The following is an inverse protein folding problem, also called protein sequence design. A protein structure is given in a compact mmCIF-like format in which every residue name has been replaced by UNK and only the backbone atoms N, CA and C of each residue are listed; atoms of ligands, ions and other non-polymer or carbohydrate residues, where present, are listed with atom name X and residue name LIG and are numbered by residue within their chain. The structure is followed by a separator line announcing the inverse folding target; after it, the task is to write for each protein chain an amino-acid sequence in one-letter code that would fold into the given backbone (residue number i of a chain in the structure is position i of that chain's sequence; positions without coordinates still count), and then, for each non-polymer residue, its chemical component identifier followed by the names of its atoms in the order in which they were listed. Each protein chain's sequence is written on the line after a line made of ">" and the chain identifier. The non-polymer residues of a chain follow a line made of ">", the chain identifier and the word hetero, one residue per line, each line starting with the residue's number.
data_IF_274213130658
#
_entry.id   IF_274213130658
#
_cell.length_a   1.000
_cell.length_b   1.000
_cell.length_c   1.000
_cell.angle_alpha   90.00
_cell.angle_beta   90.00
_cell.angle_gamma   90.00
#
_symmetry.space_group_name_H-M   'P 1'
#
loop_
_entity.id
_entity.type
_entity.pdbx_description
1 polymer ?
#
# COMPACT_ATOMS: atom_id res chain seq x y z
N UNK A 1 -18.85 16.51 44.04
CA UNK A 1 -18.42 17.54 42.68
C UNK A 1 -18.16 16.79 41.97
N UNK A 2 -19.68 16.67 41.13
CA UNK A 2 -19.76 15.94 39.63
C UNK A 2 -18.42 16.93 38.17
N UNK A 3 -17.98 16.31 37.88
CA UNK A 3 -17.52 16.66 36.56
C UNK A 3 -18.29 16.30 35.27
N UNK A 4 -18.98 17.39 35.13
CA UNK A 4 -19.49 18.30 34.00
C UNK A 4 -18.81 17.91 32.58
N UNK A 5 -18.69 17.06 31.69
CA UNK A 5 -18.48 16.50 30.80
C UNK A 5 -19.01 17.46 29.88
N UNK A 6 -18.23 18.83 29.56
CA UNK A 6 -18.88 19.99 28.24
C UNK A 6 -18.99 18.81 26.90
N UNK A 7 -20.47 18.51 27.26
CA UNK A 7 -20.79 18.31 25.55
C UNK A 7 -20.59 19.27 24.61
N UNK A 8 -19.19 18.69 23.58
CA UNK A 8 -19.07 19.49 22.51
C UNK A 8 -20.13 19.26 21.36
N UNK A 9 -21.01 19.88 21.73
CA UNK A 9 -21.78 20.19 20.46
C UNK A 9 -21.38 21.18 19.35
N UNK A 10 -20.60 20.83 18.20
CA UNK A 10 -20.25 21.05 16.78
C UNK A 10 -21.31 22.14 16.44
N UNK A 11 -21.49 23.27 15.64
CA UNK A 11 -22.23 24.00 15.33
C UNK A 11 -22.85 23.48 14.01
N UNK A 12 -23.27 22.44 14.03
CA UNK A 12 -24.11 22.06 12.43
C UNK A 12 -24.78 20.60 12.19
N UNK A 13 -24.48 19.82 13.61
CA UNK A 13 -24.86 18.24 13.66
C UNK A 13 -26.30 18.33 13.28
N UNK A 14 -26.19 18.08 12.26
CA UNK A 14 -27.48 17.47 10.89
C UNK A 14 -26.90 16.15 10.63
N UNK A 15 -27.35 14.82 11.35
CA UNK A 15 -26.62 14.02 11.00
C UNK A 15 -26.64 13.17 9.73
N UNK A 16 -27.93 13.90 8.99
CA UNK A 16 -28.01 13.52 7.63
C UNK A 16 -26.53 14.47 6.81
N UNK A 17 -26.18 15.15 6.77
CA UNK A 17 -25.14 15.80 6.10
C UNK A 17 -23.16 15.36 6.40
N UNK A 18 -23.40 14.46 7.82
CA UNK A 18 -22.09 14.07 7.67
C UNK A 18 -21.82 12.85 6.90
N UNK A 19 -22.67 11.90 6.66
CA UNK A 19 -22.67 10.57 6.34
C UNK A 19 -22.40 10.88 4.83
N UNK A 20 -22.60 11.99 3.96
CA UNK A 20 -22.25 11.57 2.60
C UNK A 20 -20.44 12.41 2.31
N UNK A 21 -20.77 13.33 3.01
CA UNK A 21 -18.84 13.50 3.75
C UNK A 21 -17.66 12.23 4.09
N UNK A 22 -18.72 11.65 4.83
CA UNK A 22 -17.61 10.40 5.49
C UNK A 22 -17.67 9.51 4.30
N UNK A 23 -18.54 8.92 3.71
CA UNK A 23 -18.53 7.92 2.23
C UNK A 23 -18.05 8.28 1.21
N UNK A 24 -17.79 10.06 0.57
CA UNK A 24 -16.70 10.41 -0.17
C UNK A 24 -15.57 10.43 0.31
N UNK A 25 -15.00 10.96 1.87
CA UNK A 25 -13.68 10.47 2.02
C UNK A 25 -13.69 8.82 1.87
N UNK A 26 -13.83 8.07 2.23
CA UNK A 26 -14.31 6.34 2.44
C UNK A 26 -13.88 6.29 0.71
N UNK A 27 -14.30 6.18 -0.13
CA UNK A 27 -14.31 6.67 -1.38
C UNK A 27 -12.85 7.07 -1.95
N UNK A 28 -12.74 7.95 -1.77
CA UNK A 28 -11.36 8.64 -2.32
C UNK A 28 -10.61 8.20 -1.94
N UNK A 29 -10.35 7.48 -0.09
CA UNK A 29 -9.21 7.08 0.34
C UNK A 29 -9.42 5.75 -0.28
N UNK A 30 -9.94 4.26 -0.85
CA UNK A 30 -10.59 3.51 -1.27
C UNK A 30 -9.77 3.92 -2.60
N UNK A 31 -10.01 5.09 -3.30
CA UNK A 31 -9.91 4.96 -5.03
C UNK A 31 -8.25 5.33 -4.83
N UNK A 32 -7.36 6.06 -3.54
CA UNK A 32 -6.26 6.30 -3.81
C UNK A 32 -4.97 4.93 -3.38
N UNK A 33 -6.00 4.20 -2.33
CA UNK A 33 -5.56 2.74 -2.01
C UNK A 33 -5.59 2.08 -3.71
N UNK A 34 -6.33 1.66 -4.30
CA UNK A 34 -6.41 1.08 -5.63
C UNK A 34 -5.58 1.58 -6.62
N UNK A 35 -5.53 3.41 -6.36
CA UNK A 35 -4.29 3.80 -7.58
C UNK A 35 -2.64 3.31 -6.93
N UNK A 36 -1.89 3.51 -5.89
CA UNK A 36 -1.36 3.15 -5.27
C UNK A 36 -1.26 1.69 -5.36
N UNK A 37 -2.00 0.65 -5.28
CA UNK A 37 -1.43 -0.76 -5.90
C UNK A 37 -1.32 -0.99 -7.04
N UNK A 38 -2.17 0.10 -7.96
CA UNK A 38 -2.20 -0.23 -9.40
C UNK A 38 -0.74 0.19 -9.66
N UNK A 39 -0.07 1.73 -9.31
CA UNK A 39 1.06 1.75 -9.27
C UNK A 39 2.07 0.68 -8.88
N UNK A 40 2.09 0.71 -7.46
CA UNK A 40 3.21 -0.34 -6.75
C UNK A 40 3.30 -1.94 -7.28
N UNK A 41 1.68 -2.44 -8.01
CA UNK A 41 1.99 -3.89 -8.75
C UNK A 41 2.50 -3.11 -10.05
N UNK A 42 1.90 -2.67 -10.81
CA UNK A 42 2.47 -2.23 -12.09
C UNK A 42 4.26 -1.69 -12.25
N UNK A 43 4.77 -0.80 -10.97
CA UNK A 43 6.18 -0.92 -10.97
C UNK A 43 7.12 -1.94 -10.25
N UNK A 44 6.24 -2.61 -9.42
CA UNK A 44 7.25 -3.94 -9.19
C UNK A 44 7.20 -4.78 -9.90
N UNK A 45 5.89 -5.20 -11.07
CA UNK A 45 6.20 -5.97 -11.94
C UNK A 45 7.11 -5.63 -13.12
N UNK A 46 6.98 -4.19 -13.44
CA UNK A 46 8.26 -3.80 -14.12
C UNK A 46 9.69 -4.02 -13.77
N UNK A 47 9.88 -3.40 -13.10
CA UNK A 47 11.16 -3.68 -11.95
C UNK A 47 11.78 -5.52 -12.42
N UNK A 48 10.76 -6.38 -11.90
CA UNK A 48 10.89 -7.73 -11.82
C UNK A 48 11.07 -8.06 -13.55
N UNK A 49 10.40 -7.48 -14.21
CA UNK A 49 10.25 -7.91 -15.83
C UNK A 49 11.75 -7.15 -16.86
N UNK A 50 11.76 -5.98 -15.70
CA UNK A 50 13.16 -5.88 -16.15
C UNK A 50 14.65 -6.49 -16.58
N UNK A 51 14.37 -7.39 -16.85
CA UNK A 51 15.66 -8.22 -17.51
C UNK A 51 16.40 -7.53 -19.20
N UNK A 52 18.10 -7.90 -19.10
CA UNK A 52 18.35 -7.33 -20.00
C UNK A 52 18.04 -7.68 -21.46
N UNK A 53 16.80 -8.39 -21.14
CA UNK A 53 16.55 -9.37 -22.87
C UNK A 53 15.45 -8.85 -23.58
N UNK A 54 16.12 -8.39 -25.11
CA UNK A 54 15.58 -6.77 -25.69
C UNK A 54 14.21 -7.58 -26.38
N UNK A 55 14.01 -8.91 -26.20
CA UNK A 55 12.49 -9.53 -26.40
C UNK A 55 11.23 -9.57 -26.01
N UNK A 56 10.64 -8.93 -24.55
CA UNK A 56 9.62 -8.72 -23.89
C UNK A 56 9.05 -8.14 -24.69
N UNK A 57 8.13 -7.47 -25.64
CA UNK A 57 7.57 -6.58 -26.07
C UNK A 57 6.58 -6.39 -25.30
N UNK A 58 5.84 -4.64 -25.62
CA UNK A 58 5.15 -3.59 -24.51
C UNK A 58 3.86 -4.36 -24.11
N UNK A 59 3.36 -5.39 -24.82
CA UNK A 59 1.88 -6.08 -24.52
C UNK A 59 1.57 -5.88 -23.10
N UNK A 60 2.32 -5.58 -22.14
CA UNK A 60 2.33 -5.66 -20.36
C UNK A 60 1.06 -4.97 -20.03
N UNK A 61 0.27 -3.68 -20.92
CA UNK A 61 -0.15 -2.93 -19.49
C UNK A 61 -1.50 -3.60 -19.37
N UNK A 62 -2.54 -4.39 -20.51
CA UNK A 62 -3.54 -5.06 -20.84
C UNK A 62 -2.91 -6.49 -19.45
N UNK A 63 -2.17 -6.73 -19.32
CA UNK A 63 -2.12 -8.15 -18.15
C UNK A 63 -1.92 -7.81 -17.00
N UNK A 64 -2.18 -6.39 -16.21
CA UNK A 64 -1.60 -6.14 -15.20
C UNK A 64 -2.99 -6.50 -14.29
N UNK A 65 -4.15 -6.35 -14.66
CA UNK A 65 -5.37 -6.71 -13.88
C UNK A 65 -5.95 -7.88 -13.76
N UNK A 66 -4.84 -9.13 -14.34
CA UNK A 66 -5.54 -10.23 -14.13
C UNK A 66 -5.25 -10.87 -13.07
N UNK A 67 -4.42 -10.49 -12.08
CA UNK A 67 -4.53 -10.44 -10.47
C UNK A 67 -5.21 -9.88 -9.65
N UNK A 68 -6.28 -9.05 -10.09
CA UNK A 68 -6.87 -7.95 -9.41
C UNK A 68 -8.26 -8.88 -8.36
N UNK A 69 -8.64 -9.66 -9.25
CA UNK A 69 -9.67 -10.76 -8.19
C UNK A 69 -8.95 -11.38 -6.91
N UNK A 70 -7.88 -12.11 -7.33
CA UNK A 70 -7.43 -12.79 -6.17
C UNK A 70 -6.48 -12.17 -5.16
N UNK A 71 -5.93 -10.70 -5.50
CA UNK A 71 -5.98 -9.83 -4.46
C UNK A 71 -6.67 -9.31 -3.91
N UNK A 72 -8.31 -8.46 -4.51
CA UNK A 72 -9.17 -8.35 -4.32
C UNK A 72 -9.72 -9.28 -3.02
N UNK A 73 -10.04 -10.91 -3.03
CA UNK A 73 -10.29 -11.57 -2.50
C UNK A 73 -9.20 -11.49 -1.11
N UNK A 74 -7.48 -11.78 -1.54
CA UNK A 74 -6.76 -11.33 -0.21
C UNK A 74 -6.84 -10.57 0.60
N UNK A 75 -7.35 -9.54 0.04
CA UNK A 75 -7.65 -7.95 0.69
C UNK A 75 -8.52 -8.21 1.83
N UNK A 76 -9.64 -8.42 1.27
CA UNK A 76 -11.48 -9.00 1.57
C UNK A 76 -11.02 -10.10 2.79
N UNK A 77 -10.50 -11.12 2.44
CA UNK A 77 -9.86 -12.65 3.62
C UNK A 77 -8.87 -11.74 4.73
N UNK A 78 -8.02 -10.81 4.44
CA UNK A 78 -6.99 -10.60 5.36
C UNK A 78 -7.92 -9.11 6.78
N UNK A 79 -8.82 -8.43 5.58
CA UNK A 79 -9.57 -7.30 6.42
C UNK A 79 -10.94 -8.32 7.39
N UNK A 80 -11.66 -9.46 6.74
CA UNK A 80 -12.18 -10.24 7.86
C UNK A 80 -11.56 -11.20 8.86
N UNK A 81 -10.41 -11.54 8.21
CA UNK A 81 -9.39 -12.51 10.11
C UNK A 81 -8.92 -11.56 10.62
N UNK A 82 -8.38 -10.21 10.51
CA UNK A 82 -8.20 -8.98 11.32
C UNK A 82 -9.74 -8.44 11.79
N UNK A 83 -11.04 -8.36 11.48
CA UNK A 83 -11.70 -7.78 11.99
C UNK A 83 -12.24 -8.73 13.36
N UNK A 84 -11.62 -10.57 13.53
CA UNK A 84 -12.24 -11.15 14.26
C UNK A 84 -11.31 -10.52 15.37
N UNK A 85 -9.76 -10.16 15.64
CA UNK A 85 -9.53 -9.97 16.56
C UNK A 85 -10.32 -8.12 17.11
N UNK A 86 -10.31 -8.80 18.46
CA UNK A 86 -10.78 -7.49 19.52
C UNK A 86 -9.71 -5.79 19.48
N UNK A 87 -9.69 -5.06 18.65
CA UNK A 87 -8.28 -3.92 19.31
C UNK A 87 -8.02 -3.54 19.74
N UNK A 88 -9.21 -2.99 20.59
CA UNK A 88 -8.53 -2.23 21.98
C UNK A 88 -7.91 -2.62 22.85
N UNK A 89 -7.75 -3.92 22.98
CA UNK A 89 -6.43 -4.15 23.58
C UNK A 89 -5.06 -4.59 22.94
N UNK A 90 -5.01 -4.15 21.61
CA UNK A 90 -4.47 -3.89 20.87
C UNK A 90 -2.83 -2.94 20.82
N UNK A 91 -1.27 -3.91 21.52
CA UNK A 91 -0.18 -2.49 20.99
C UNK A 91 0.11 -2.64 19.93
N UNK A 92 0.82 -2.14 19.58
CA UNK A 92 1.19 -1.68 17.71
C UNK A 92 1.82 -2.84 17.14
N UNK A 93 2.39 -3.65 18.68
CA UNK A 93 3.36 -4.32 18.35
C UNK A 93 2.58 -5.60 18.09
N UNK A 94 1.64 -6.48 18.74
CA UNK A 94 0.69 -7.22 18.79
C UNK A 94 0.04 -7.08 17.10
N UNK A 95 -0.43 -5.75 16.74
CA UNK A 95 -1.39 -5.50 15.86
C UNK A 95 0.12 -5.80 14.57
N UNK A 96 0.88 -5.71 14.98
CA UNK A 96 1.67 -5.75 13.60
C UNK A 96 2.12 -7.26 13.24
N UNK A 97 2.13 -8.63 14.78
CA UNK A 97 2.32 -9.67 14.94
C UNK A 97 1.63 -10.20 14.16
N UNK A 98 0.34 -10.24 14.69
CA UNK A 98 -1.14 -10.29 14.09
C UNK A 98 -1.62 -10.20 12.70
N UNK A 99 -0.74 -9.19 12.11
CA UNK A 99 -0.52 -8.87 10.73
C UNK A 99 0.37 -9.34 10.10
N UNK A 100 1.10 -9.92 10.45
CA UNK A 100 2.61 -10.65 10.11
C UNK A 100 2.08 -12.05 10.00
N UNK A 101 1.18 -12.74 10.76
CA UNK A 101 0.52 -14.03 10.77
C UNK A 101 -0.60 -13.94 10.16
N UNK A 102 -1.07 -13.48 9.82
CA UNK A 102 -2.32 -13.07 8.76
C UNK A 102 -2.09 -12.81 7.74
N UNK A 103 -0.92 -12.25 7.03
CA UNK A 103 -0.30 -12.55 5.65
C UNK A 103 0.59 -13.46 5.27
N UNK A 104 0.77 -14.39 6.37
CA UNK A 104 1.67 -15.57 6.31
C UNK A 104 0.65 -16.64 5.69
N UNK A 105 -0.14 -16.32 6.55
CA UNK A 105 -1.57 -17.49 6.93
C UNK A 105 -1.92 -17.59 5.09
N UNK A 106 -1.83 -16.28 4.31
CA UNK A 106 -2.56 -15.89 2.89
C UNK A 106 -1.72 -15.67 1.94
N UNK A 107 -0.74 -16.18 2.40
CA UNK A 107 0.94 -16.19 1.27
C UNK A 107 0.24 -16.88 0.11
N UNK A 108 -0.11 -18.28 0.32
CA UNK A 108 -0.43 -19.09 -0.76
C UNK A 108 -1.64 -17.99 -1.89
N UNK A 109 -2.57 -17.06 -0.91
CA UNK A 109 -3.22 -16.62 -2.17
C UNK A 109 -2.58 -15.45 -2.89
N UNK A 110 -1.31 -15.01 -2.60
CA UNK A 110 -0.28 -14.04 -3.32
C UNK A 110 0.42 -14.68 -4.15
N UNK A 111 1.13 -16.02 -3.67
CA UNK A 111 1.89 -16.50 -4.76
C UNK A 111 0.69 -16.73 -6.13
N UNK A 112 -0.38 -17.53 -5.53
CA UNK A 112 -1.43 -17.88 -6.66
C UNK A 112 -1.28 -16.62 -7.59
N UNK A 113 -1.64 -15.25 -7.23
CA UNK A 113 -1.99 -13.83 -7.46
C UNK A 113 -0.46 -13.59 -8.64
N UNK A 114 0.54 -13.95 -8.16
CA UNK A 114 1.86 -13.60 -9.00
C UNK A 114 2.24 -15.26 -10.22
N UNK A 115 1.31 -15.83 -9.89
CA UNK A 115 1.60 -17.13 -10.79
C UNK A 115 0.54 -16.69 -12.25
N UNK A 116 -1.11 -16.06 -11.78
CA UNK A 116 -2.06 -15.71 -12.46
C UNK A 116 -1.22 -14.49 -13.37
N UNK A 117 -0.42 -13.63 -12.94
CA UNK A 117 0.12 -12.61 -13.67
C UNK A 117 0.96 -12.75 -14.43
N UNK A 118 1.84 -13.83 -13.96
CA UNK A 118 3.38 -14.50 -14.91
C UNK A 118 2.82 -15.46 -16.14
N UNK A 119 1.60 -15.66 -15.78
CA UNK A 119 1.10 -16.78 -16.85
C UNK A 119 0.32 -16.00 -18.26
N UNK A 120 1.51 -16.16 -18.98
CA UNK A 120 1.19 -15.83 -20.72
C UNK A 120 -0.36 -16.47 -21.28
N UNK A 121 -0.99 -15.99 -22.14
CA UNK A 121 -2.15 -16.76 -22.93
C UNK A 121 -1.48 -17.91 -23.94
N UNK A 122 -1.17 -19.19 -23.16
CA UNK A 122 -1.64 -20.36 -24.23
C UNK A 122 -3.10 -20.51 -24.04
N UNK A 123 -3.57 -20.78 -25.69
CA UNK A 123 -4.87 -21.21 -25.74
C UNK A 123 -5.93 -22.28 -24.98
N UNK A 124 -5.26 -23.13 -24.02
CA UNK A 124 -5.23 -23.97 -23.84
C UNK A 124 -5.27 -23.85 -21.72
N UNK A 125 -7.01 -23.32 -21.76
CA UNK A 125 -7.27 -23.65 -20.29
C UNK A 125 -6.55 -24.27 -19.27
N UNK A 126 -5.82 -24.25 -18.72
CA UNK A 126 -5.48 -25.11 -17.50
C UNK A 126 -5.63 -23.87 -16.14
N UNK A 127 -6.78 -23.93 -15.29
CA UNK A 127 -6.66 -23.50 -13.82
C UNK A 127 -5.59 -24.21 -13.03
N UNK A 128 -5.09 -25.49 -13.30
CA UNK A 128 -4.28 -26.01 -12.65
C UNK A 128 -2.44 -25.51 -12.41
N UNK A 129 -2.39 -24.70 -13.78
CA UNK A 129 -0.83 -24.11 -13.64
C UNK A 129 -1.14 -23.06 -12.93
N UNK A 130 -2.04 -22.44 -12.37
CA UNK A 130 -1.90 -21.36 -11.13
C UNK A 130 -1.81 -21.63 -9.71
N UNK A 131 -2.11 -22.98 -9.27
CA UNK A 131 -1.85 -23.49 -7.92
C UNK A 131 -0.17 -23.75 -7.80
N UNK A 132 -0.11 -23.01 -6.52
CA UNK A 132 1.22 -23.12 -6.17
C UNK A 132 1.66 -24.65 -5.56
N UNK A 133 2.54 -24.89 -5.81
CA UNK A 133 2.64 -26.65 -5.22
C UNK A 133 3.55 -26.56 -4.15
N UNK A 134 3.36 -26.82 -2.83
CA UNK A 134 4.38 -26.95 -1.70
C UNK A 134 5.68 -26.46 -1.77
N UNK A 135 6.27 -27.24 -3.31
CA UNK A 135 7.65 -27.16 -3.10
C UNK A 135 8.00 -26.09 -3.71
N UNK A 136 7.70 -24.76 -4.27
CA UNK A 136 7.21 -23.86 -4.83
C UNK A 136 6.87 -22.93 -3.63
N UNK A 137 5.68 -23.49 -2.73
CA UNK A 137 5.76 -22.67 -1.06
C UNK A 137 6.62 -22.59 -0.59
N UNK A 138 7.82 -23.56 -0.55
CA UNK A 138 8.80 -23.69 -0.05
C UNK A 138 9.67 -22.84 -0.35
N UNK A 139 10.11 -23.00 -1.41
CA UNK A 139 10.90 -22.16 -2.19
C UNK A 139 10.86 -20.62 -1.93
N UNK A 140 9.72 -19.91 -1.98
CA UNK A 140 9.28 -18.63 -2.28
C UNK A 140 9.05 -18.12 -0.95
N UNK A 141 8.50 -18.99 0.57
CA UNK A 141 8.37 -18.33 1.61
C UNK A 141 9.56 -17.44 2.44
N UNK A 142 10.77 -17.25 1.85
CA UNK A 142 11.84 -16.48 2.67
C UNK A 142 11.48 -14.86 1.65
N UNK A 143 11.22 -14.88 0.58
CA UNK A 143 10.96 -13.62 -0.37
C UNK A 143 9.47 -13.45 0.06
N UNK A 144 8.20 -14.37 0.78
CA UNK A 144 6.97 -13.89 1.33
C UNK A 144 7.22 -13.06 2.45
N UNK A 145 8.34 -14.00 3.10
CA UNK A 145 8.59 -13.11 4.83
C UNK A 145 9.22 -12.24 4.80
N UNK A 146 9.98 -11.76 4.00
CA UNK A 146 10.33 -10.77 3.22
C UNK A 146 9.88 -9.37 3.40
N UNK A 147 8.51 -9.66 2.00
CA UNK A 147 7.65 -9.27 1.64
C UNK A 147 6.77 -8.47 3.23
N UNK A 148 6.24 -9.66 3.91
CA UNK A 148 5.11 -9.67 4.75
C UNK A 148 5.84 -8.49 5.57
N UNK A 149 6.75 -8.67 6.41
CA UNK A 149 7.71 -8.06 7.50
C UNK A 149 7.67 -6.46 6.62
N UNK A 150 7.96 -6.59 5.52
CA UNK A 150 8.21 -5.20 5.13
C UNK A 150 7.14 -4.55 4.96
N UNK A 151 6.39 -4.69 5.02
CA UNK A 151 4.81 -4.31 4.95
C UNK A 151 4.36 -4.30 6.10
N UNK A 152 4.55 -4.85 7.21
CA UNK A 152 4.03 -4.78 8.39
C UNK A 152 5.15 -3.59 9.06
N UNK A 153 5.94 -3.64 8.94
CA UNK A 153 6.94 -2.30 9.51
C UNK A 153 6.64 -0.91 8.38
N UNK A 154 6.55 -0.94 7.43
CA UNK A 154 6.17 -0.05 7.12
C UNK A 154 4.22 0.72 7.73
N UNK A 155 3.20 0.22 8.23
CA UNK A 155 2.89 0.62 8.84
C UNK A 155 2.71 0.81 10.18
N UNK A 156 3.35 -0.77 10.95
CA UNK A 156 3.39 -0.04 12.04
C UNK A 156 4.94 0.82 12.99
N UNK A 157 5.49 0.43 12.27
CA UNK A 157 6.83 1.26 12.80
C UNK A 157 7.00 2.58 13.40
N UNK A 158 5.82 3.70 11.89
CA UNK A 158 5.89 4.84 12.02
C UNK A 158 4.48 5.05 13.23
N UNK A 159 3.70 4.28 13.28
CA UNK A 159 2.82 4.73 14.60
C UNK A 159 3.60 4.64 15.67
N UNK A 160 4.16 3.45 16.18
CA UNK A 160 5.10 3.27 17.28
C UNK A 160 5.84 3.69 17.41
N UNK A 161 6.55 4.64 16.59
CA UNK A 161 7.59 5.57 16.94
C UNK A 161 6.82 7.13 17.23
N UNK A 162 5.86 7.57 17.03
CA UNK A 162 4.82 8.66 17.24
C UNK A 162 3.96 8.50 18.54
N UNK A 163 3.83 7.10 19.18
CA UNK A 163 3.27 6.70 20.27
C UNK A 163 4.26 6.61 21.66
N UNK A 164 5.52 6.32 20.89
CA UNK A 164 7.05 6.12 21.89
C UNK A 164 7.51 7.65 21.57
N UNK A 165 7.21 8.87 21.04
CA UNK A 165 8.05 9.85 20.98
C UNK A 165 6.54 10.88 21.82
N UNK A 166 5.41 10.48 21.82
CA UNK A 166 4.01 10.75 22.69
C UNK A 166 4.35 10.29 24.02
N UNK A 167 4.53 9.13 24.13
CA UNK A 167 4.96 9.06 25.89
C UNK A 167 6.20 9.48 26.50
N UNK A 168 7.44 9.80 25.50
CA UNK A 168 8.46 10.63 26.13
C UNK A 168 8.56 11.86 26.18
N UNK A 169 7.77 12.86 25.48
CA UNK A 169 7.47 14.22 25.60
C UNK A 169 5.90 14.41 26.00
N UNK A 170 5.29 15.32 26.95
CA UNK A 170 4.27 16.05 27.77
C UNK A 170 5.08 17.22 27.04
N UNK A 171 6.29 17.47 26.12
CA UNK A 171 6.55 19.19 25.87
C UNK A 171 6.34 19.45 24.19
N UNK A 172 6.42 18.45 23.25
CA UNK A 172 6.23 19.08 22.27
C UNK A 172 4.71 18.88 21.45
N UNK A 173 3.59 20.04 21.91
CA UNK A 173 2.54 20.18 21.44
C UNK A 173 2.67 20.57 20.01
N UNK A 174 2.97 19.45 19.32
CA UNK A 174 3.25 19.24 17.63
C UNK A 174 1.79 19.42 16.65
N UNK A 175 1.22 20.19 16.35
CA UNK A 175 -0.10 20.09 15.66
C UNK A 175 -0.36 19.28 15.58
N UNK A 176 -2.03 18.62 15.68
CA UNK A 176 -1.87 17.15 14.97
C UNK A 176 -2.36 16.74 13.35
N UNK A 177 -2.40 17.94 12.98
CA UNK A 177 -2.38 17.87 11.71
C UNK A 177 -0.48 17.42 10.80
N UNK A 178 0.22 18.45 11.84
CA UNK A 178 1.51 17.87 11.65
C UNK A 178 2.13 16.47 11.84
N UNK A 179 1.60 15.92 12.63
CA UNK A 179 1.98 14.43 13.04
C UNK A 179 1.22 13.73 11.82
N UNK A 180 0.06 14.49 11.36
CA UNK A 180 -1.04 13.27 11.01
C UNK A 180 0.13 13.54 9.24
N UNK A 181 0.48 14.71 8.54
CA UNK A 181 1.55 14.53 7.94
C UNK A 181 2.56 14.11 7.66
N UNK A 182 3.52 13.78 8.77
CA UNK A 182 4.41 13.10 8.86
C UNK A 182 3.90 11.76 8.87
N UNK A 183 3.18 10.93 9.74
CA UNK A 183 2.58 9.57 9.39
C UNK A 183 2.63 9.39 8.07
N UNK A 184 2.04 9.87 7.46
CA UNK A 184 1.80 9.91 5.76
C UNK A 184 3.05 9.99 4.58
N UNK A 185 3.43 10.95 4.83
CA UNK A 185 4.92 11.17 4.82
C UNK A 185 5.82 10.04 5.06
N UNK A 186 6.08 9.42 6.09
CA UNK A 186 6.79 8.29 6.53
C UNK A 186 6.24 6.46 6.03
N UNK A 187 5.13 6.34 5.88
CA UNK A 187 4.22 5.65 5.71
C UNK A 187 4.72 5.28 3.89
N UNK A 188 4.67 6.76 3.47
CA UNK A 188 4.41 6.59 2.05
C UNK A 188 6.48 6.33 1.60
N UNK A 189 6.98 6.73 2.46
CA UNK A 189 8.75 6.74 2.37
C UNK A 189 9.24 5.05 2.26
N UNK A 190 8.90 4.67 3.58
CA UNK A 190 8.99 3.36 3.68
C UNK A 190 7.95 2.04 2.66
N UNK A 191 6.76 2.60 1.79
CA UNK A 191 6.57 1.36 1.39
C UNK A 191 6.98 1.44 -0.22
N UNK A 192 7.31 2.64 -0.42
CA UNK A 192 8.12 2.99 -1.78
C UNK A 192 9.46 2.06 -1.60
N UNK A 193 10.45 2.83 -0.51
CA UNK A 193 11.85 2.23 -0.02
C UNK A 193 11.85 1.01 0.34
N UNK A 194 11.19 0.02 0.91
CA UNK A 194 11.11 -1.28 1.55
C UNK A 194 10.19 -2.35 0.79
N UNK A 195 9.04 -1.61 0.58
CA UNK A 195 7.58 -2.96 0.20
C UNK A 195 7.93 -2.81 -1.06
N UNK A 196 8.46 -1.96 -1.88
CA UNK A 196 7.93 -2.01 -3.70
C UNK A 196 9.35 -2.80 -3.62
N UNK A 197 10.64 -2.64 -3.17
CA UNK A 197 11.77 -3.70 -3.74
C UNK A 197 11.66 -5.18 -3.14
N UNK A 198 10.72 -5.21 -2.05
CA UNK A 198 11.05 -6.71 -1.73
C UNK A 198 9.75 -7.39 -2.23
N UNK A 199 8.63 -6.49 -2.51
CA UNK A 199 7.35 -7.18 -3.99
C UNK A 199 8.17 -7.70 -5.28
N UNK A 200 9.50 -6.74 -5.48
CA UNK A 200 9.74 -6.84 -6.66
C UNK A 200 10.69 -8.54 -6.76
N UNK A 201 11.29 -8.58 -5.53
CA UNK A 201 11.99 -9.43 -5.62
C UNK A 201 11.39 -10.84 -5.07
N UNK A 202 10.13 -10.72 -4.36
CA UNK A 202 9.33 -12.04 -4.34
C UNK A 202 8.95 -12.19 -5.53
N UNK A 203 8.29 -11.37 -6.87
CA UNK A 203 7.76 -11.23 -7.90
C UNK A 203 9.10 -12.01 -8.68
N UNK A 204 10.42 -12.04 -8.67
CA UNK A 204 11.98 -12.67 -9.02
C UNK A 204 11.75 -14.23 -8.43
N UNK A 205 12.02 -14.33 -7.53
CA UNK A 205 11.93 -15.52 -6.87
C UNK A 205 11.19 -16.52 -6.97
N UNK A 206 9.30 -16.24 -7.41
CA UNK A 206 8.35 -17.18 -7.59
C UNK A 206 8.47 -17.80 -8.83
N UNK A 207 9.06 -16.18 -9.52
CA UNK A 207 9.13 -16.45 -11.57
C UNK A 207 10.15 -17.53 -11.63
N UNK A 208 11.45 -17.66 -10.10
CA UNK A 208 12.85 -18.77 -10.64
C UNK A 208 11.66 -19.95 -10.10
N UNK A 209 10.96 -20.30 -8.87
CA UNK A 209 10.43 -21.47 -8.54
C UNK A 209 9.74 -21.61 -9.06
N UNK A 210 9.01 -21.18 -10.15
CA UNK A 210 8.08 -22.05 -11.07
C UNK A 210 8.83 -22.29 -12.04
N UNK A 211 10.23 -22.23 -12.40
CA UNK A 211 11.24 -23.15 -13.43
C UNK A 211 11.50 -24.03 -12.42
N UNK A 212 11.83 -24.43 -11.47
CA UNK A 212 12.14 -25.47 -10.66
C UNK A 212 13.40 -24.63 -10.13
N UNK A 213 14.09 -23.56 -10.50
CA UNK A 213 15.33 -23.07 -10.35
C UNK A 213 15.18 -22.56 -8.52
N UNK A 214 16.03 -22.80 -7.48
CA UNK A 214 15.98 -21.90 -6.63
C UNK A 214 16.88 -20.45 -6.85
N UNK A 215 16.00 -19.33 -6.58
CA UNK A 215 16.91 -18.06 -6.19
C UNK A 215 16.71 -17.28 -4.81
N UNK A 216 17.53 -17.36 -4.36
CA UNK A 216 17.79 -16.62 -3.00
C UNK A 216 17.60 -15.00 -3.43
N UNK A 217 16.76 -14.71 -2.38
CA UNK A 217 16.70 -12.89 -1.88
C UNK A 217 18.08 -12.37 -2.35
N UNK A 218 19.14 -12.47 -2.17
CA UNK A 218 20.52 -11.64 -2.87
C UNK A 218 20.56 -11.80 -3.91
N UNK A 219 20.32 -12.86 -4.41
CA UNK A 219 20.58 -13.00 -5.95
C UNK A 219 19.57 -12.48 -6.64
N UNK A 220 18.35 -12.50 -6.07
CA UNK A 220 16.87 -11.88 -6.98
C UNK A 220 17.28 -10.45 -6.46
N UNK A 221 18.07 -9.39 -5.63
CA UNK A 221 18.34 -8.15 -6.03
C UNK A 221 19.33 -7.87 -6.82
N UNK A 222 20.44 -8.63 -6.36
CA UNK A 222 21.55 -8.52 -7.45
C UNK A 222 21.30 -8.70 -9.10
N UNK A 223 20.43 -9.09 -9.24
CA UNK A 223 19.91 -9.56 -10.48
C UNK A 223 19.51 -7.99 -11.01
N UNK A 224 19.31 -7.26 -10.39
CA UNK A 224 18.90 -5.48 -10.86
C UNK A 224 20.28 -4.92 -11.23
N UNK A 225 19.89 -4.39 -12.31
CA UNK A 225 21.28 -3.50 -12.98
C UNK A 225 21.28 -2.52 -12.16
N UNK A 226 22.50 -1.69 -12.11
CA UNK A 226 22.31 -0.26 -11.21
C UNK A 226 21.68 0.78 -11.93
N UNK A 227 21.49 1.03 -13.31
CA UNK A 227 20.81 1.35 -14.06
C UNK A 227 19.24 1.26 -14.15
N UNK A 228 18.79 -0.18 -13.77
CA UNK A 228 17.54 -0.18 -13.76
C UNK A 228 17.38 0.07 -12.40
N UNK A 229 17.60 0.31 -11.01
CA UNK A 229 17.38 0.78 -9.62
C UNK A 229 17.27 1.93 -9.97
N UNK A 230 18.12 3.03 -10.22
CA UNK A 230 18.14 4.28 -10.52
C UNK A 230 16.93 4.71 -10.97
N UNK A 231 16.57 3.96 -12.37
CA UNK A 231 15.36 4.57 -13.25
C UNK A 231 14.01 4.15 -12.52
N UNK A 232 14.38 3.09 -11.62
CA UNK A 232 12.98 2.62 -10.68
C UNK A 232 12.42 3.92 -9.64
N UNK A 233 13.79 4.32 -9.02
CA UNK A 233 14.17 5.35 -8.08
C UNK A 233 13.75 6.61 -8.65
N UNK A 234 14.05 6.80 -9.83
CA UNK A 234 13.76 7.79 -10.56
C UNK A 234 11.89 7.89 -10.84
N UNK A 235 11.45 7.19 -11.68
CA UNK A 235 9.70 6.74 -11.57
C UNK A 235 9.13 6.90 -10.72
N UNK A 236 9.51 6.66 -9.55
CA UNK A 236 9.33 6.44 -8.26
C UNK A 236 8.86 7.64 -7.27
N UNK A 237 10.09 8.88 -7.65
CA UNK A 237 10.08 9.70 -6.89
C UNK A 237 8.78 10.76 -8.28
N UNK A 238 8.72 10.33 -9.26
CA UNK A 238 7.98 11.08 -9.97
C UNK A 238 6.44 10.68 -9.78
N UNK A 239 6.24 9.47 -9.36
CA UNK A 239 4.46 9.04 -9.34
C UNK A 239 4.79 9.17 -7.66
N UNK A 240 5.66 9.39 -6.65
CA UNK A 240 5.07 9.75 -5.41
C UNK A 240 4.62 11.47 -5.60
N UNK A 241 5.56 12.43 -6.07
CA UNK A 241 5.42 13.65 -6.64
C UNK A 241 3.69 14.00 -7.17
N UNK A 242 3.32 13.10 -8.31
CA UNK A 242 2.17 12.66 -8.77
C UNK A 242 0.89 12.51 -7.74
N UNK A 243 1.25 11.51 -6.72
CA UNK A 243 -0.14 11.28 -6.21
C UNK A 243 0.20 11.75 -5.04
N UNK A 244 1.23 12.60 -4.35
CA UNK A 244 1.06 13.64 -3.36
C UNK A 244 0.45 15.07 -3.71
N UNK A 245 0.92 15.32 -5.27
CA UNK A 245 -0.33 16.45 -5.87
C UNK A 245 -1.49 16.26 -5.85
N UNK A 246 -1.87 14.89 -6.21
CA UNK A 246 -3.32 14.43 -6.10
C UNK A 246 -3.92 14.52 -4.97
N UNK A 247 -3.68 13.96 -4.00
CA UNK A 247 -3.93 13.80 -2.20
C UNK A 247 -4.09 15.22 -2.01
N UNK A 248 -2.99 16.40 -1.91
CA UNK A 248 -3.09 17.65 -1.89
C UNK A 248 -4.32 18.11 -2.27
N UNK A 249 -4.63 17.79 -3.90
CA UNK A 249 -5.62 18.32 -4.45
C UNK A 249 -6.85 17.99 -3.60
N UNK A 250 -7.22 16.95 -3.10
CA UNK A 250 -8.32 16.12 -2.65
C UNK A 250 -8.86 16.57 -1.25
N UNK A 251 -7.28 16.48 -0.41
CA UNK A 251 -7.75 16.99 0.92
C UNK A 251 -8.15 18.40 0.77
N UNK A 252 -7.84 19.53 -0.03
CA UNK A 252 -8.01 20.91 -0.16
C UNK A 252 -9.43 21.13 -0.82
N UNK A 253 -9.83 20.07 -1.46
CA UNK A 253 -11.32 19.85 -1.87
C UNK A 253 -12.29 19.59 -0.94
N UNK A 254 -12.01 18.42 -0.52
CA UNK A 254 -12.71 18.44 1.08
C UNK A 254 -12.67 19.18 1.67
N UNK A 255 -11.52 20.06 2.64
CA UNK A 255 -11.63 20.62 3.11
C UNK A 255 -12.79 22.28 2.70
N UNK A 256 -12.31 22.39 1.24
CA UNK A 256 -13.02 23.70 1.11
C UNK A 256 -14.89 23.27 0.64
N UNK A 257 -15.15 22.00 0.79
CA UNK A 257 -16.52 21.24 0.79
C UNK A 257 -17.05 21.38 2.10
N UNK A 258 -16.03 20.92 2.84
CA UNK A 258 -16.96 20.98 4.56
C UNK A 258 -16.65 22.52 5.40
N UNK A 259 -16.11 23.17 4.66
CA UNK A 259 -16.23 24.84 5.41
C UNK A 259 -16.50 25.79 4.64
N UNK A 260 -17.77 26.29 4.11
CA UNK A 260 -18.15 27.24 3.04
C UNK A 260 -16.82 28.58 3.39
N UNK A 261 -16.95 29.15 4.18
CA UNK A 261 -16.11 30.63 4.25
C UNK A 261 -14.55 29.91 3.23
N UNK A 262 -13.89 28.83 3.70
CA UNK A 262 -12.43 28.28 2.83
C UNK A 262 -13.07 28.15 1.39
N UNK A 263 -14.00 27.67 1.23
CA UNK A 263 -14.50 27.40 -0.41
C UNK A 263 -13.71 28.78 -1.46
N UNK A 264 -14.09 30.10 -0.48
CA UNK A 264 -13.86 31.20 -1.87
C UNK A 264 -12.22 31.79 -1.65
N UNK A 265 -11.78 31.54 -0.64
CA UNK A 265 -10.67 31.93 -0.20
C UNK A 265 -9.68 30.92 -1.44
N UNK A 266 -9.83 29.34 -1.01
CA UNK A 266 -9.32 28.66 -1.78
C UNK A 266 -9.58 28.51 -3.27
N UNK A 267 -10.67 29.16 -3.60
CA UNK A 267 -10.81 29.42 -5.15
C UNK A 267 -10.34 30.74 -5.86
N UNK A 268 -10.07 31.57 -4.89
CA UNK A 268 -9.37 32.48 -5.15
C UNK A 268 -7.99 32.64 -5.58
N UNK A 269 -7.77 31.93 -4.47
CA UNK A 269 -6.01 31.45 -4.69
C UNK A 269 -5.54 30.31 -5.78
N UNK A 270 -6.35 29.31 -6.20
CA UNK A 270 -6.63 28.98 -7.67
C UNK A 270 -6.46 29.93 -8.99
N UNK A 271 -7.22 30.89 -8.75
CA UNK A 271 -7.73 31.44 -10.04
C UNK A 271 -6.61 32.11 -10.38
N UNK A 272 -5.71 32.71 -9.11
CA UNK A 272 -4.48 33.69 -9.05
C UNK A 272 -3.70 33.12 -9.62
N UNK A 273 -3.12 32.06 -8.97
CA UNK A 273 -1.86 31.21 -9.31
C UNK A 273 -1.98 30.16 -10.93
N UNK A 274 -3.14 29.48 -11.54
CA UNK A 274 -3.38 28.98 -12.42
C UNK A 274 -4.19 29.88 -14.08
N UNK A 275 -4.63 30.98 -13.37
CA UNK A 275 -5.52 31.56 -14.12
C UNK A 275 -4.92 32.85 -14.67
#
# INVERSE_FOLDING_TARGET
>A
MSLNLAKWELPGDSPSQQIPVVLLLAAALLGLLLAVYTHAYVFATLMATQTPNPRLKPSLSRQHFRGLSIFVFHRLAKIYVISMFPMKEFSPLKCALLNLTVELLLSYLRVANVLTILNRHSGTHSYSRCIPTWSMCSKTFPSILLYSTASSICFYLPIYLIQLAGALGERLRVSQTVQFISLLGTIMVLYFGLVVPAYAIFIRVTASARRGESMTIRGAWQGFSWSSRVHFYKLLGEVLFLEAGVTIVMVLSVFALCHPTVHDDVFRLFVRYFG
#
